data_IF_096018646430
#
_entry.id   IF_096018646430
#
_cell.length_a   1.000
_cell.length_b   1.000
_cell.length_c   1.000
_cell.angle_alpha   90.00
_cell.angle_beta   90.00
_cell.angle_gamma   90.00
#
_symmetry.space_group_name_H-M   'P 1'
#
loop_
_entity.id
_entity.type
_entity.pdbx_description
1 polymer ?
#
# COMPACT_ATOMS: atom_id res chain seq x y z
N UNK A 1 15.08 12.56 4.33
CA UNK A 1 14.11 13.32 3.82
C UNK A 1 13.47 13.53 5.60
N UNK A 2 13.50 15.39 5.98
CA UNK A 2 12.93 14.88 7.68
C UNK A 2 12.07 15.12 7.64
N UNK A 3 11.48 14.49 8.20
CA UNK A 3 9.86 14.32 8.61
C UNK A 3 9.40 15.70 9.00
N UNK A 4 7.88 15.98 9.29
CA UNK A 4 7.42 17.35 9.32
C UNK A 4 7.14 17.05 10.80
N UNK A 5 7.39 17.19 11.84
CA UNK A 5 6.71 16.97 12.90
C UNK A 5 5.55 17.62 13.62
N UNK A 6 4.54 18.20 12.33
CA UNK A 6 3.51 18.71 12.58
C UNK A 6 2.44 18.45 12.18
N UNK A 7 2.56 17.05 11.45
CA UNK A 7 1.99 16.34 10.29
C UNK A 7 1.70 14.88 10.97
N UNK A 8 0.56 14.81 11.03
CA UNK A 8 0.12 13.22 11.63
C UNK A 8 -0.81 12.25 10.79
N UNK A 9 -0.89 11.16 11.09
CA UNK A 9 -1.74 10.11 10.49
C UNK A 9 -3.08 9.93 11.12
N UNK A 10 -4.47 10.23 10.52
CA UNK A 10 -5.42 9.66 11.44
C UNK A 10 -6.23 8.68 10.19
N UNK A 11 -7.21 7.60 11.00
CA UNK A 11 -8.14 6.35 10.34
C UNK A 11 -9.09 6.84 10.80
N UNK A 12 -10.05 7.33 10.11
CA UNK A 12 -11.55 7.36 10.87
C UNK A 12 -12.02 6.12 11.55
N UNK A 13 -12.71 6.48 12.43
CA UNK A 13 -13.81 5.22 12.97
C UNK A 13 -15.02 4.83 12.46
N UNK A 14 -15.26 5.84 11.37
CA UNK A 14 -16.39 5.54 10.33
C UNK A 14 -16.41 4.32 9.55
N UNK A 15 -14.98 3.55 9.46
CA UNK A 15 -14.22 3.09 8.48
C UNK A 15 -13.56 4.22 7.46
N UNK A 16 -12.73 3.13 6.37
CA UNK A 16 -11.89 4.31 5.09
C UNK A 16 -11.72 2.44 4.21
N UNK A 17 -10.76 3.47 3.28
CA UNK A 17 -10.40 2.24 2.56
C UNK A 17 -8.97 1.67 2.58
N UNK A 18 -8.99 0.43 2.61
CA UNK A 18 -8.04 -0.21 2.45
C UNK A 18 -7.35 -0.56 0.80
N UNK A 19 -5.81 -0.74 0.65
CA UNK A 19 -5.45 -0.70 -0.62
C UNK A 19 -4.33 -1.80 -0.40
N UNK A 20 -4.33 -2.46 -1.65
CA UNK A 20 -2.81 -3.21 -1.33
C UNK A 20 -2.02 -2.74 -3.33
N UNK A 21 -0.74 -2.80 -3.23
CA UNK A 21 -0.32 -2.91 -4.13
C UNK A 21 0.49 -4.09 -4.34
N UNK A 22 0.42 -4.73 -5.56
CA UNK A 22 0.81 -6.36 -5.61
C UNK A 22 1.86 -6.34 -6.95
N UNK A 23 3.14 -7.59 -6.83
CA UNK A 23 3.48 -7.67 -8.48
C UNK A 23 2.41 -8.33 -9.35
N UNK A 24 2.58 -8.68 -10.27
CA UNK A 24 2.05 -9.49 -11.36
C UNK A 24 2.87 -9.56 -12.43
N UNK A 25 2.61 -11.05 -12.70
CA UNK A 25 3.15 -11.77 -13.92
C UNK A 25 2.18 -11.85 -15.04
N UNK A 26 2.32 -10.53 -15.87
CA UNK A 26 1.16 -10.81 -17.30
C UNK A 26 1.34 -12.06 -17.79
N UNK A 27 0.57 -12.51 -18.27
CA UNK A 27 -0.10 -13.64 -19.33
C UNK A 27 1.14 -13.50 -20.31
N UNK A 28 1.45 -12.79 -21.03
CA UNK A 28 2.57 -12.44 -22.20
C UNK A 28 3.75 -12.44 -21.82
N UNK A 29 4.19 -12.00 -20.65
CA UNK A 29 5.42 -11.80 -20.31
C UNK A 29 6.33 -13.12 -20.57
N UNK A 30 7.87 -12.09 -21.51
CA UNK A 30 8.90 -13.21 -22.52
C UNK A 30 9.42 -13.76 -21.51
N UNK A 31 9.82 -13.45 -20.31
CA UNK A 31 10.91 -13.68 -19.42
C UNK A 31 10.14 -14.32 -17.95
N UNK A 32 9.17 -15.26 -17.67
CA UNK A 32 8.89 -15.23 -16.42
C UNK A 32 9.81 -15.92 -15.74
N UNK A 33 10.52 -16.55 -15.30
CA UNK A 33 11.85 -17.22 -14.87
C UNK A 33 12.57 -15.83 -13.92
N UNK A 34 12.95 -14.78 -15.15
CA UNK A 34 13.42 -13.64 -14.22
C UNK A 34 12.20 -12.67 -13.32
N UNK A 35 10.93 -12.83 -13.94
CA UNK A 35 9.97 -12.17 -13.28
C UNK A 35 9.90 -13.05 -11.87
N UNK A 36 9.73 -13.94 -11.75
CA UNK A 36 9.85 -14.77 -10.46
C UNK A 36 11.20 -14.48 -9.36
N UNK A 37 12.61 -14.16 -10.43
CA UNK A 37 13.45 -14.11 -9.56
C UNK A 37 13.27 -12.75 -8.54
N UNK A 38 12.85 -12.03 -9.29
CA UNK A 38 12.56 -10.70 -9.13
C UNK A 38 11.97 -10.25 -7.92
N UNK A 39 10.49 -11.38 -8.47
CA UNK A 39 9.60 -11.00 -6.76
C UNK A 39 10.02 -11.98 -5.54
N UNK A 40 10.81 -13.15 -6.01
CA UNK A 40 11.81 -13.49 -4.67
C UNK A 40 12.67 -12.86 -4.09
N UNK A 41 13.27 -11.54 -5.21
CA UNK A 41 14.23 -10.75 -4.46
C UNK A 41 13.72 -9.98 -3.75
N UNK A 42 12.33 -9.09 -4.15
CA UNK A 42 12.15 -8.00 -3.51
C UNK A 42 11.08 -8.60 -2.46
N UNK A 43 10.60 -10.08 -2.20
CA UNK A 43 10.33 -9.88 -0.72
C UNK A 43 10.65 -11.09 0.09
N UNK A 44 11.90 -11.25 -0.17
CA UNK A 44 13.18 -11.21 0.82
C UNK A 44 13.26 -10.31 1.88
N UNK A 45 13.47 -10.43 3.33
CA UNK A 45 13.83 -9.85 4.45
C UNK A 45 13.97 -8.69 4.63
N UNK A 46 15.75 -9.06 3.94
CA UNK A 46 16.48 -7.52 3.80
C UNK A 46 15.91 -6.50 2.80
N UNK A 47 15.52 -6.73 1.55
CA UNK A 47 15.33 -6.02 0.48
C UNK A 47 14.06 -5.47 0.71
N UNK A 48 13.21 -6.24 1.61
CA UNK A 48 11.72 -5.77 1.78
C UNK A 48 11.82 -4.65 2.92
N UNK A 49 13.01 -5.27 4.08
CA UNK A 49 13.06 -4.15 4.74
C UNK A 49 13.99 -3.03 4.45
N UNK A 50 14.80 -2.72 3.63
CA UNK A 50 15.85 -1.71 2.80
C UNK A 50 14.79 -1.01 1.64
N UNK A 51 13.67 -1.77 1.34
CA UNK A 51 12.33 -0.93 0.70
C UNK A 51 11.32 -0.39 1.17
N UNK A 52 11.24 -1.09 2.38
CA UNK A 52 10.11 0.03 3.49
C UNK A 52 10.72 1.31 4.44
N UNK A 53 11.92 1.41 4.68
CA UNK A 53 13.02 2.15 5.14
C UNK A 53 13.17 3.04 4.48
N UNK A 54 13.31 2.79 2.82
CA UNK A 54 13.07 4.16 2.19
C UNK A 54 11.90 4.87 1.61
N UNK A 55 11.08 3.72 1.25
CA UNK A 55 9.89 4.56 0.86
C UNK A 55 8.66 4.67 1.64
N UNK A 56 8.78 4.29 3.23
CA UNK A 56 7.85 4.65 4.04
C UNK A 56 5.94 3.88 4.06
N UNK A 57 6.05 3.01 3.18
CA UNK A 57 4.90 2.31 2.90
C UNK A 57 5.01 0.77 3.78
N UNK A 58 3.98 0.37 4.36
CA UNK A 58 3.54 -0.88 5.59
C UNK A 58 4.23 -2.02 4.60
N UNK A 59 5.09 -2.85 5.10
CA UNK A 59 5.54 -4.01 4.55
C UNK A 59 4.73 -4.80 4.64
N UNK A 60 4.24 -5.93 3.66
CA UNK A 60 2.98 -6.99 3.78
C UNK A 60 4.12 -8.67 4.75
N UNK A 61 4.75 -8.38 5.38
CA UNK A 61 5.21 -9.57 6.47
C UNK A 61 5.76 -9.17 7.64
N UNK A 62 4.78 -9.78 8.56
CA UNK A 62 5.07 -9.66 10.06
C UNK A 62 6.62 -9.79 10.44
N UNK A 63 7.52 -10.26 10.35
CA UNK A 63 8.36 -10.11 10.47
C UNK A 63 9.58 -8.98 10.60
N UNK A 64 9.00 -8.22 8.99
CA UNK A 64 9.80 -6.60 8.74
C UNK A 64 9.06 -5.67 9.44
N UNK A 65 7.58 -6.12 9.01
CA UNK A 65 6.95 -4.82 10.26
C UNK A 65 7.48 -5.05 12.07
N UNK A 66 7.71 -5.94 11.90
CA UNK A 66 8.08 -6.09 13.86
C UNK A 66 9.49 -4.97 13.54
N UNK A 67 10.39 -5.75 13.05
CA UNK A 67 11.32 -5.40 12.76
C UNK A 67 11.94 -3.67 12.52
N UNK A 68 10.72 -3.11 11.75
CA UNK A 68 10.77 -1.66 11.43
C UNK A 68 10.31 -0.71 13.06
N UNK A 69 9.35 -1.57 13.66
CA UNK A 69 8.29 -1.09 14.77
C UNK A 69 9.74 -0.94 16.27
N UNK A 70 10.31 -2.10 16.55
CA UNK A 70 11.24 -2.49 17.31
C UNK A 70 12.23 -2.07 17.63
N UNK A 71 12.81 -0.78 16.00
CA UNK A 71 14.02 -0.42 15.67
C UNK A 71 13.50 1.40 15.94
N UNK A 72 12.01 1.35 16.07
CA UNK A 72 11.67 2.81 16.07
C UNK A 72 11.81 3.14 15.01
N UNK A 73 12.07 2.67 13.79
CA UNK A 73 11.89 3.20 12.48
C UNK A 73 10.87 4.32 12.20
N UNK A 74 9.64 3.67 11.71
CA UNK A 74 8.56 4.11 12.20
C UNK A 74 7.64 3.69 13.71
N UNK A 75 6.47 4.69 13.72
CA UNK A 75 6.05 4.73 15.11
C UNK A 75 4.89 4.10 14.31
N UNK A 76 4.48 2.72 15.64
CA UNK A 76 3.34 1.54 15.17
C UNK A 76 2.04 2.00 14.95
N UNK A 77 1.36 3.20 15.14
CA UNK A 77 0.37 3.94 15.23
C UNK A 77 -0.46 4.71 13.62
N UNK A 78 1.21 4.37 12.92
CA UNK A 78 0.85 4.86 11.17
C UNK A 78 1.55 3.92 10.49
N UNK A 79 2.39 2.78 10.90
CA UNK A 79 3.08 2.18 10.73
C UNK A 79 2.07 0.68 9.98
N UNK A 80 1.64 0.24 11.19
CA UNK A 80 1.32 -0.70 11.55
C UNK A 80 -0.37 -0.82 10.53
N UNK A 81 -0.82 -1.71 9.72
CA UNK A 81 -1.52 -1.83 8.98
C UNK A 81 -2.99 -2.30 10.20
N UNK A 82 -3.88 -1.46 10.15
CA UNK A 82 -5.23 -2.56 10.89
C UNK A 82 -6.23 -1.97 9.77
N UNK A 83 -7.05 -3.36 9.38
CA UNK A 83 -8.37 -3.53 9.04
C UNK A 83 -9.25 -3.52 9.52
N UNK A 84 -10.17 -2.60 9.47
CA UNK A 84 -11.79 -2.60 10.98
C UNK A 84 -12.66 -3.37 10.26
N UNK A 85 -13.68 -3.68 10.40
CA UNK A 85 -14.93 -4.41 10.07
C UNK A 85 -15.92 -3.33 9.28
N UNK A 86 -15.55 -2.03 9.83
CA UNK A 86 -16.40 -0.81 8.89
C UNK A 86 -15.22 -0.59 7.32
N UNK A 87 -13.94 -0.89 7.60
CA UNK A 87 -13.15 -0.32 6.06
C UNK A 87 -13.68 -1.36 4.96
N UNK A 88 -13.22 -0.88 4.21
CA UNK A 88 -13.76 -1.25 2.71
C UNK A 88 -12.52 -2.16 1.72
N UNK A 89 -12.62 -2.84 1.23
CA UNK A 89 -11.29 -3.43 -0.01
C UNK A 89 -12.33 -3.20 -0.88
N UNK A 90 -12.01 -2.28 -2.01
CA UNK A 90 -12.84 -2.06 -3.37
C UNK A 90 -12.37 -3.28 -4.09
N UNK A 91 -13.52 -3.64 -4.87
CA UNK A 91 -13.31 -4.96 -5.77
C UNK A 91 -13.54 -4.07 -7.29
N UNK A 92 -12.97 -4.69 -8.38
CA UNK A 92 -12.94 -3.95 -9.82
C UNK A 92 -14.14 -4.47 -10.04
N UNK A 93 -14.50 -3.35 -10.59
CA UNK A 93 -16.19 -3.30 -11.16
C UNK A 93 -16.50 -2.16 -12.45
N UNK A 94 -16.69 -3.12 -13.14
CA UNK A 94 -16.16 -1.89 -14.79
C UNK A 94 -17.77 -0.65 -15.09
N UNK A 95 -18.59 -1.35 -14.96
CA UNK A 95 -19.25 -0.36 -14.71
C UNK A 95 -19.57 1.37 -13.55
N UNK A 96 -19.11 0.68 -12.35
CA UNK A 96 -19.06 1.83 -11.42
C UNK A 96 -17.40 2.23 -11.66
N UNK A 97 -16.65 1.51 -12.73
CA UNK A 97 -15.29 2.37 -12.73
C UNK A 97 -15.46 3.69 -13.92
N UNK A 98 -16.79 3.35 -14.96
CA UNK A 98 -17.34 4.32 -16.13
C UNK A 98 -17.35 5.14 -15.25
N UNK A 99 -18.49 5.19 -14.17
CA UNK A 99 -19.81 5.93 -13.92
C UNK A 99 -18.60 7.06 -12.48
N UNK A 100 -17.48 6.25 -12.00
CA UNK A 100 -17.25 7.06 -11.04
C UNK A 100 -15.91 8.41 -11.90
N UNK A 101 -15.24 7.59 -13.00
CA UNK A 101 -14.43 8.94 -13.53
C UNK A 101 -15.75 10.10 -14.24
N UNK A 102 -16.94 8.99 -14.79
CA UNK A 102 -17.59 10.42 -15.17
C UNK A 102 -17.92 11.50 -13.72
N UNK A 103 -18.60 11.06 -12.62
CA UNK A 103 -18.97 11.80 -11.61
C UNK A 103 -17.64 12.58 -11.13
N UNK A 104 -16.76 11.66 -11.20
CA UNK A 104 -15.04 12.89 -10.50
C UNK A 104 -14.86 13.86 -11.97
N UNK A 105 -15.05 13.90 -13.05
CA UNK A 105 -14.60 14.43 -14.12
C UNK A 105 -15.64 16.06 -13.77
N UNK A 106 -17.16 15.66 -13.37
CA UNK A 106 -17.89 16.25 -12.99
C UNK A 106 -17.50 17.71 -12.00
N UNK A 107 -17.60 16.29 -10.85
CA UNK A 107 -16.77 17.28 -9.26
C UNK A 107 -15.93 18.02 -9.45
N UNK A 108 -14.33 18.02 -10.56
CA UNK A 108 -13.51 18.73 -10.76
C UNK A 108 -13.38 20.19 -11.75
N UNK A 109 -14.44 19.84 -12.71
CA UNK A 109 -15.16 20.83 -13.89
C UNK A 109 -15.90 21.73 -12.76
N UNK A 110 -16.24 21.76 -11.76
CA UNK A 110 -17.26 22.55 -10.86
C UNK A 110 -16.31 23.91 -10.31
N UNK A 111 -15.20 23.72 -10.38
CA UNK A 111 -14.24 24.54 -9.96
C UNK A 111 -13.53 25.64 -10.62
#
# INVERSE_FOLDING_TARGET
MDENEDLGYYVPASGTNVWLDAFVIPKNAPNKDAAYDFINFMTSFDNMLLNTEYVGYTAPRTDVINDVITNETYAEASYRMVVRTNDSIFRYNTDLKVKMAELWARVRATN
#
